data_IF_465739394126
#
_entry.id   IF_465739394126
#
_cell.length_a   1.000
_cell.length_b   1.000
_cell.length_c   1.000
_cell.angle_alpha   90.00
_cell.angle_beta   90.00
_cell.angle_gamma   90.00
#
_symmetry.space_group_name_H-M   'P 1'
#
loop_
_entity.id
_entity.type
_entity.pdbx_description
1 polymer ?
#
# COMPACT_ATOMS: atom_id res chain seq x y z
N UNK A 1 -23.27 1.22 9.59
CA UNK A 1 -22.03 0.16 9.20
C UNK A 1 -21.64 0.92 7.39
N UNK A 2 -20.82 1.21 7.53
CA UNK A 2 -20.52 1.35 5.42
C UNK A 2 -19.23 0.83 5.52
N UNK A 3 -19.03 -0.04 4.09
CA UNK A 3 -17.82 -0.51 3.80
C UNK A 3 -17.01 0.34 3.40
N UNK A 4 -15.57 0.09 3.56
CA UNK A 4 -14.35 0.84 2.67
C UNK A 4 -14.74 0.38 1.38
N UNK A 5 -14.48 0.65 0.47
CA UNK A 5 -14.50 0.05 -1.09
C UNK A 5 -13.20 0.28 -1.65
N UNK A 6 -12.30 -1.27 -0.76
CA UNK A 6 -10.83 -0.58 -1.20
C UNK A 6 -10.78 -0.77 -3.31
N UNK A 7 -11.87 -1.20 -3.88
CA UNK A 7 -11.67 -1.74 -5.32
C UNK A 7 -12.13 -0.56 -5.52
N UNK A 8 -12.93 0.67 -5.42
CA UNK A 8 -13.13 1.99 -6.33
C UNK A 8 -12.12 2.63 -5.85
N UNK A 9 -11.65 2.41 -4.38
CA UNK A 9 -10.70 3.92 -4.14
C UNK A 9 -9.74 3.58 -4.68
N UNK A 10 -8.68 2.23 -5.17
CA UNK A 10 -7.64 1.38 -5.74
C UNK A 10 -8.13 2.07 -7.27
N UNK A 11 -9.14 2.30 -7.78
CA UNK A 11 -9.27 3.03 -9.16
C UNK A 11 -8.91 4.23 -9.12
N UNK A 12 -9.97 5.09 -8.60
CA UNK A 12 -9.32 6.11 -8.20
C UNK A 12 -7.64 6.64 -7.91
N UNK A 13 -7.25 5.63 -7.13
CA UNK A 13 -5.95 6.00 -7.14
C UNK A 13 -4.74 5.74 -8.17
N UNK A 14 -5.23 4.49 -8.65
CA UNK A 14 -4.51 4.25 -10.15
C UNK A 14 -5.08 4.95 -11.02
N UNK A 15 -6.22 6.16 -11.44
CA UNK A 15 -6.45 7.00 -12.21
C UNK A 15 -5.32 8.41 -11.64
N UNK A 16 -5.42 8.72 -10.45
CA UNK A 16 -4.44 9.85 -9.88
C UNK A 16 -3.21 9.63 -10.23
N UNK A 17 -2.42 8.04 -10.54
CA UNK A 17 -1.36 7.30 -10.96
C UNK A 17 -0.99 7.64 -12.33
N UNK A 18 -2.42 7.00 -13.26
CA UNK A 18 -2.18 7.59 -14.64
C UNK A 18 -2.35 9.05 -14.98
N UNK A 19 -2.65 9.85 -14.42
CA UNK A 19 -2.78 11.05 -15.26
C UNK A 19 -0.81 11.95 -14.54
N UNK A 20 -0.44 11.44 -13.50
CA UNK A 20 0.80 11.85 -13.52
C UNK A 20 1.94 10.94 -14.39
N UNK A 21 1.81 9.79 -14.75
CA UNK A 21 2.10 9.36 -15.36
C UNK A 21 2.07 9.89 -16.97
N UNK A 22 1.52 10.70 -17.56
CA UNK A 22 0.94 11.44 -18.58
C UNK A 22 1.99 12.60 -18.41
N UNK A 23 1.78 13.41 -17.17
CA UNK A 23 2.53 14.63 -16.97
C UNK A 23 4.02 14.37 -16.98
N UNK A 24 4.96 13.35 -16.15
CA UNK A 24 6.19 12.66 -16.86
C UNK A 24 6.63 12.01 -18.03
N UNK A 25 5.36 11.13 -18.63
CA UNK A 25 6.02 11.09 -20.42
C UNK A 25 5.85 12.54 -21.11
N UNK A 26 5.06 13.87 -21.04
CA UNK A 26 5.33 14.99 -21.83
C UNK A 26 6.69 15.73 -21.40
N UNK A 27 7.51 15.11 -20.20
CA UNK A 27 9.00 15.59 -19.96
C UNK A 27 10.01 14.63 -20.38
N UNK A 28 9.12 13.57 -21.36
CA UNK A 28 9.85 12.73 -21.73
C UNK A 28 10.42 11.33 -20.72
N UNK A 29 9.73 10.84 -19.15
CA UNK A 29 9.93 10.16 -18.44
C UNK A 29 8.90 9.43 -18.70
N UNK A 30 9.28 8.08 -19.22
CA UNK A 30 8.40 6.69 -18.88
C UNK A 30 8.43 5.83 -17.65
N UNK A 31 7.84 6.38 -16.65
CA UNK A 31 8.07 5.21 -15.58
C UNK A 31 8.37 3.22 -15.73
N UNK A 32 9.08 3.03 -15.10
CA UNK A 32 9.15 1.35 -14.88
C UNK A 32 9.43 0.76 -13.98
N UNK A 33 8.52 -0.31 -14.12
CA UNK A 33 8.79 -0.88 -12.64
C UNK A 33 8.93 -2.46 -13.10
N UNK A 34 10.26 -2.89 -12.16
CA UNK A 34 10.43 -4.65 -12.54
C UNK A 34 10.47 -5.09 -11.99
N UNK A 35 9.89 -6.08 -11.69
CA UNK A 35 8.88 -7.32 -11.15
C UNK A 35 9.60 -8.49 -11.31
N UNK A 36 10.82 -8.95 -10.16
CA UNK A 36 11.42 -10.80 -9.85
C UNK A 36 10.71 -11.51 -9.40
N UNK A 37 10.33 -12.27 -10.07
CA UNK A 37 9.73 -13.36 -9.16
C UNK A 37 10.70 -15.10 -9.33
N UNK A 38 10.93 -15.49 -8.10
CA UNK A 38 11.43 -16.87 -8.38
C UNK A 38 10.36 -17.94 -7.81
N UNK A 39 10.24 -18.64 -8.85
CA UNK A 39 9.88 -19.74 -8.82
C UNK A 39 7.84 -19.60 -9.07
N UNK A 40 7.63 -20.91 -9.30
CA UNK A 40 6.15 -20.72 -10.05
C UNK A 40 5.20 -20.83 -8.45
N UNK A 41 5.20 -20.26 -7.48
CA UNK A 41 3.92 -19.88 -6.73
C UNK A 41 3.11 -19.40 -6.86
N UNK A 42 1.72 -20.37 -7.07
CA UNK A 42 0.73 -19.83 -7.72
C UNK A 42 -0.24 -18.98 -7.15
N UNK A 43 0.16 -18.67 -6.15
CA UNK A 43 -0.45 -16.97 -5.49
C UNK A 43 0.36 -16.02 -5.75
N UNK A 44 2.05 -15.73 -6.01
CA UNK A 44 2.66 -15.09 -6.17
C UNK A 44 2.35 -14.85 -8.02
N UNK A 45 2.04 -15.97 -8.59
CA UNK A 45 2.01 -15.35 -10.01
C UNK A 45 0.55 -14.79 -10.21
N UNK A 46 -0.39 -14.90 -9.79
CA UNK A 46 -1.39 -14.30 -9.49
C UNK A 46 -1.12 -12.60 -9.17
N UNK A 47 -0.36 -12.19 -8.23
CA UNK A 47 -0.16 -11.12 -7.55
C UNK A 47 0.85 -10.44 -8.40
N UNK A 48 1.60 -10.97 -8.99
CA UNK A 48 2.44 -10.78 -10.38
C UNK A 48 1.97 -10.09 -11.57
N UNK A 49 0.80 -11.19 -11.85
CA UNK A 49 -0.30 -10.53 -12.58
C UNK A 49 -0.99 -9.33 -12.67
N UNK A 50 -1.72 -9.39 -11.33
CA UNK A 50 -2.24 -7.96 -11.01
C UNK A 50 -1.18 -6.97 -11.24
N UNK A 51 -0.02 -6.61 -10.91
CA UNK A 51 1.04 -5.55 -10.57
C UNK A 51 0.92 -5.31 -11.97
N UNK A 52 1.48 -6.36 -12.86
CA UNK A 52 1.43 -6.38 -14.46
C UNK A 52 0.22 -5.25 -15.33
N UNK A 53 -0.72 -5.67 -15.25
CA UNK A 53 -2.17 -5.37 -15.56
C UNK A 53 -2.19 -3.87 -15.07
N UNK A 54 -1.91 -3.34 -13.71
CA UNK A 54 -1.86 -2.45 -12.87
C UNK A 54 -1.21 -1.23 -13.28
N UNK A 55 0.18 -1.91 -14.02
CA UNK A 55 1.02 -0.67 -14.32
C UNK A 55 0.36 -0.56 -15.80
N UNK A 56 0.27 -1.18 -16.90
CA UNK A 56 -0.51 -1.16 -17.93
C UNK A 56 -1.85 -0.16 -18.38
N UNK A 57 -2.59 -0.51 -17.08
CA UNK A 57 -3.89 0.32 -16.81
C UNK A 57 -3.54 1.75 -16.43
N UNK A 58 -1.91 2.14 -15.88
CA UNK A 58 -1.57 3.64 -15.44
C UNK A 58 -0.43 4.11 -16.25
N UNK A 59 -0.27 3.29 -17.83
CA UNK A 59 0.85 3.46 -18.73
C UNK A 59 2.34 3.40 -18.02
N UNK A 60 2.26 2.96 -17.20
CA UNK A 60 3.62 2.37 -16.61
C UNK A 60 4.46 1.40 -17.28
N UNK A 61 5.72 1.39 -17.62
CA UNK A 61 6.07 0.13 -18.26
C UNK A 61 6.34 -0.80 -17.36
N UNK A 62 6.41 -2.05 -17.31
CA UNK A 62 6.83 -3.40 -16.61
C UNK A 62 7.33 -3.81 -17.50
N UNK A 63 8.45 -4.38 -16.21
CA UNK A 63 9.52 -5.33 -16.93
C UNK A 63 9.19 -6.93 -15.64
N UNK A 64 8.71 -8.12 -16.43
CA UNK A 64 8.56 -9.00 -15.69
C UNK A 64 9.59 -10.30 -15.42
N UNK A 65 10.67 -10.32 -14.42
CA UNK A 65 11.62 -11.55 -14.50
C UNK A 65 11.21 -12.49 -13.83
N UNK A 66 11.34 -13.51 -14.50
CA UNK A 66 11.13 -14.87 -13.74
C UNK A 66 12.57 -15.54 -14.21
N UNK A 67 12.67 -15.83 -12.68
CA UNK A 67 14.15 -17.23 -12.58
C UNK A 67 12.81 -18.51 -11.43
N UNK A 68 14.30 -19.51 -12.45
CA UNK A 68 13.96 -21.00 -12.02
C UNK A 68 13.66 -21.18 -10.13
N UNK A 69 12.83 -21.44 -9.68
CA UNK A 69 13.07 -21.99 -8.12
C UNK A 69 13.92 -22.44 -7.55
N UNK A 70 15.05 -22.93 -8.91
CA UNK A 70 16.57 -23.79 -7.58
C UNK A 70 17.23 -22.43 -8.38
N UNK A 71 16.66 -21.39 -8.51
CA UNK A 71 17.97 -19.97 -8.46
C UNK A 71 18.95 -20.19 -7.14
N UNK A 72 19.92 -19.86 -7.26
CA UNK A 72 20.89 -19.19 -6.44
C UNK A 72 20.38 -17.74 -5.76
N UNK A 73 21.21 -18.02 -4.42
CA UNK A 73 21.46 -16.06 -3.80
C UNK A 73 21.88 -15.58 -4.98
N UNK A 74 23.05 -16.13 -5.45
CA UNK A 74 23.88 -15.08 -6.45
C UNK A 74 23.43 -14.37 -7.84
N UNK A 75 22.73 -15.43 -8.10
CA UNK A 75 21.93 -14.95 -9.05
C UNK A 75 20.89 -14.07 -8.99
N UNK A 76 20.22 -14.28 -8.17
CA UNK A 76 18.94 -13.68 -7.60
C UNK A 76 19.75 -12.24 -7.43
N UNK A 77 20.81 -11.93 -6.55
CA UNK A 77 21.75 -10.56 -6.40
C UNK A 77 22.01 -10.14 -7.51
N UNK A 78 22.67 -10.88 -8.33
CA UNK A 78 23.31 -10.32 -9.99
C UNK A 78 21.92 -10.06 -10.26
N UNK A 79 20.99 -10.47 -10.68
CA UNK A 79 19.94 -10.15 -11.30
C UNK A 79 19.07 -8.20 -10.81
N UNK A 80 19.12 -8.05 -9.59
CA UNK A 80 18.73 -7.02 -8.81
C UNK A 80 19.58 -6.40 -9.04
N UNK A 81 20.90 -6.29 -8.80
CA UNK A 81 22.59 -5.46 -9.21
C UNK A 81 22.01 -4.69 -10.71
N UNK A 82 21.77 -5.74 -11.56
CA UNK A 82 21.43 -5.21 -13.04
C UNK A 82 20.40 -4.69 -13.12
N UNK A 83 19.16 -4.87 -12.49
CA UNK A 83 18.03 -3.97 -12.43
C UNK A 83 18.57 -2.67 -12.00
N UNK A 84 19.26 -2.31 -11.04
CA UNK A 84 19.69 -1.57 -9.77
C UNK A 84 20.49 -0.38 -11.16
N UNK A 85 21.10 -0.92 -11.40
CA UNK A 85 22.22 -0.02 -12.59
C UNK A 85 21.34 -0.01 -13.80
N UNK A 86 19.97 -0.20 -14.37
CA UNK A 86 19.68 0.38 -15.11
C UNK A 86 18.80 1.65 -15.32
N UNK A 87 18.97 2.58 -15.51
CA UNK A 87 18.85 3.87 -15.70
C UNK A 87 17.27 4.13 -15.77
N UNK A 88 16.62 3.42 -17.16
CA UNK A 88 15.52 2.94 -17.37
C UNK A 88 14.39 2.35 -16.29
N UNK A 89 15.25 1.90 -15.24
CA UNK A 89 14.12 1.30 -14.27
C UNK A 89 13.69 1.80 -13.17
N UNK A 90 12.86 2.41 -12.96
CA UNK A 90 12.60 3.22 -11.82
C UNK A 90 12.12 2.69 -10.80
N UNK A 91 11.69 1.43 -10.44
CA UNK A 91 11.13 0.76 -9.37
C UNK A 91 11.38 -0.77 -9.58
N UNK A 92 11.94 -1.39 -8.31
CA UNK A 92 12.51 -2.52 -8.39
C UNK A 92 11.46 -3.23 -7.12
N UNK A 93 10.76 -4.71 -7.69
CA UNK A 93 10.10 -5.18 -6.84
C UNK A 93 10.51 -6.75 -6.66
N UNK A 94 10.78 -6.94 -5.79
CA UNK A 94 11.12 -8.67 -5.83
C UNK A 94 9.78 -9.39 -5.03
N UNK A 95 9.27 -10.15 -5.76
CA UNK A 95 8.04 -10.98 -5.24
C UNK A 95 8.30 -12.02 -3.93
N UNK A 96 7.68 -11.59 -2.97
CA UNK A 96 7.89 -12.68 -1.70
C UNK A 96 6.94 -13.29 -1.62
N UNK A 97 6.66 -14.20 -0.99
CA UNK A 97 7.76 -15.32 -0.49
C UNK A 97 9.34 -15.73 -1.33
N UNK A 98 10.00 -15.99 -1.02
CA UNK A 98 11.20 -16.36 -1.93
C UNK A 98 11.74 -17.47 -1.44
N UNK A 99 11.95 -18.24 -2.13
CA UNK A 99 12.43 -19.64 -1.94
C UNK A 99 13.00 -19.77 -0.96
N UNK A 100 13.71 -20.72 -0.35
CA UNK A 100 13.93 -21.42 1.13
C UNK A 100 15.51 -21.25 1.31
N UNK A 101 16.20 -21.37 -0.04
CA UNK A 101 17.72 -21.42 -0.18
C UNK A 101 17.78 -19.81 -0.57
N UNK A 102 17.01 -18.77 -0.46
CA UNK A 102 17.79 -16.79 -1.15
C UNK A 102 17.20 -16.55 0.55
N UNK A 103 17.95 -15.56 0.60
CA UNK A 103 17.96 -14.80 2.04
C UNK A 103 17.24 -13.33 1.59
N UNK A 104 15.72 -13.35 2.29
CA UNK A 104 14.75 -12.11 1.72
C UNK A 104 15.65 -11.29 1.82
N UNK A 105 16.44 -10.77 3.17
CA UNK A 105 16.90 -9.80 3.57
C UNK A 105 18.44 -9.28 2.62
N UNK A 106 19.26 -10.37 2.44
CA UNK A 106 19.85 -9.97 1.05
C UNK A 106 19.47 -9.38 -0.13
N UNK A 107 18.29 -9.82 -0.21
CA UNK A 107 17.91 -9.23 -1.87
C UNK A 107 17.16 -7.99 -1.70
N UNK A 108 16.33 -7.97 -0.54
CA UNK A 108 15.93 -6.00 0.12
C UNK A 108 16.91 -4.67 0.23
N UNK A 109 17.66 -5.49 0.85
CA UNK A 109 19.29 -4.43 1.01
C UNK A 109 20.43 -4.15 -0.64
N UNK A 110 19.75 -5.25 -1.34
CA UNK A 110 20.53 -5.33 -2.67
C UNK A 110 19.51 -3.72 -3.54
N UNK A 111 18.27 -3.79 -3.35
CA UNK A 111 17.72 -2.79 -3.77
C UNK A 111 18.20 -1.26 -3.06
N UNK A 112 18.62 -0.52 -4.35
CA UNK A 112 19.09 0.82 -4.10
C UNK A 112 17.32 1.58 -3.40
N UNK A 113 17.31 2.19 -2.15
CA UNK A 113 16.75 2.80 -1.57
C UNK A 113 15.98 4.11 -2.02
N UNK A 114 16.43 4.63 -3.46
CA UNK A 114 15.70 5.15 -4.67
C UNK A 114 14.52 4.36 -5.75
N UNK A 115 14.62 3.17 -5.65
CA UNK A 115 14.06 1.95 -6.48
C UNK A 115 13.20 0.96 -5.69
N UNK A 116 13.52 1.31 -4.07
CA UNK A 116 12.84 0.66 -2.88
C UNK A 116 11.27 1.02 -3.70
N UNK A 117 10.66 0.64 -4.31
CA UNK A 117 9.21 1.04 -4.53
C UNK A 117 8.03 0.18 -2.98
N UNK A 118 8.25 -0.64 -2.79
CA UNK A 118 8.03 -1.32 -1.89
C UNK A 118 8.03 -0.97 -0.61
N UNK A 119 9.00 0.26 -0.09
CA UNK A 119 8.98 0.56 0.87
C UNK A 119 10.42 0.07 2.19
N UNK A 120 11.11 -1.30 1.46
CA UNK A 120 11.47 -2.05 2.88
C UNK A 120 12.46 -1.70 2.83
N UNK A 121 13.20 -1.25 2.58
CA UNK A 121 14.89 -0.90 2.51
C UNK A 121 15.09 -0.48 4.31
N UNK A 122 16.17 -0.75 4.38
CA UNK A 122 16.57 -0.42 6.47
C UNK A 122 16.18 1.71 5.75
N UNK A 123 17.03 1.78 5.03
CA UNK A 123 17.07 3.04 4.40
C UNK A 123 15.82 4.08 4.60
N UNK A 124 14.66 3.32 3.83
CA UNK A 124 13.41 4.03 3.41
C UNK A 124 12.74 3.82 5.27
N UNK A 125 12.46 3.00 5.14
CA UNK A 125 11.83 2.28 6.62
C UNK A 125 12.71 3.74 7.69
N UNK A 126 13.95 3.60 7.89
CA UNK A 126 14.81 4.60 9.00
C UNK A 126 14.06 5.93 8.62
N UNK A 127 14.06 6.52 7.13
CA UNK A 127 13.56 7.78 6.69
C UNK A 127 11.74 8.28 7.33
N UNK A 128 10.96 7.04 7.34
CA UNK A 128 9.34 7.07 7.36
C UNK A 128 9.48 7.26 8.92
N UNK A 129 10.62 6.55 9.54
CA UNK A 129 10.79 6.93 11.35
C UNK A 129 10.75 8.57 11.18
N UNK A 130 11.36 9.11 11.26
CA UNK A 130 11.98 10.37 11.25
C UNK A 130 11.39 11.16 10.97
N UNK A 131 10.41 11.16 10.18
CA UNK A 131 9.83 12.31 9.09
C UNK A 131 10.10 12.39 7.79
N UNK A 132 11.25 11.80 7.12
CA UNK A 132 12.01 12.16 6.39
C UNK A 132 11.20 12.20 5.09
N UNK A 133 11.33 12.26 3.28
CA UNK A 133 11.07 11.87 2.39
C UNK A 133 11.23 10.76 1.62
N UNK A 134 10.90 9.81 1.77
CA UNK A 134 10.61 7.94 1.65
C UNK A 134 10.03 7.35 0.75
N UNK A 135 10.03 6.42 -0.08
CA UNK A 135 8.98 5.53 -0.05
C UNK A 135 7.98 4.68 0.96
N UNK A 136 7.09 5.14 1.45
CA UNK A 136 6.04 4.28 2.10
C UNK A 136 5.57 2.92 1.92
N UNK A 137 5.86 2.02 2.96
CA UNK A 137 5.29 0.69 2.12
C UNK A 137 3.91 0.43 2.29
N UNK A 138 3.26 0.28 0.99
CA UNK A 138 2.35 0.21 0.09
C UNK A 138 1.21 -0.27 0.78
N UNK A 139 0.94 -1.31 1.54
CA UNK A 139 0.04 -1.98 2.33
C UNK A 139 -0.18 -0.62 3.33
N UNK A 140 0.91 -0.43 4.64
CA UNK A 140 0.14 0.60 5.27
C UNK A 140 -0.12 1.72 4.60
N UNK A 141 0.59 2.50 3.44
CA UNK A 141 -0.35 3.47 2.97
C UNK A 141 -1.62 3.01 2.50
N UNK A 142 -1.52 2.73 1.66
CA UNK A 142 -2.55 2.25 1.61
C UNK A 142 -4.11 2.22 2.76
N UNK A 143 -3.82 1.51 3.55
CA UNK A 143 -4.32 1.33 5.08
C UNK A 143 -4.80 3.23 4.99
N UNK A 144 -4.17 3.77 5.52
CA UNK A 144 -3.98 5.20 6.02
C UNK A 144 -4.93 5.87 4.84
N UNK A 145 -4.83 5.69 3.62
CA UNK A 145 -5.67 6.21 2.56
C UNK A 145 -7.02 5.72 2.45
N UNK A 146 -6.92 4.54 3.53
CA UNK A 146 -8.59 4.07 3.31
C UNK A 146 -9.14 4.46 4.95
N UNK A 147 -8.47 4.77 5.66
CA UNK A 147 -8.89 5.79 7.04
C UNK A 147 -9.37 7.18 6.69
N UNK A 148 -8.64 7.37 5.78
CA UNK A 148 -8.85 9.15 5.33
C UNK A 148 -10.30 8.98 4.31
N UNK A 149 -10.20 8.31 3.72
CA UNK A 149 -11.64 7.72 2.74
C UNK A 149 -12.75 8.01 3.24
N UNK A 150 -12.60 7.84 4.58
CA UNK A 150 -14.00 7.98 5.42
C UNK A 150 -14.08 9.25 5.81
N UNK A 151 -13.61 9.72 5.86
CA UNK A 151 -14.03 11.47 6.52
C UNK A 151 -13.32 11.26 7.97
N UNK A 152 -13.11 10.48 8.83
CA UNK A 152 -12.21 10.07 10.23
C UNK A 152 -11.20 10.65 10.07
N UNK A 153 -11.06 12.02 10.84
CA UNK A 153 -10.08 12.68 11.75
C UNK A 153 -9.28 11.88 12.07
N UNK A 154 -7.64 11.35 11.74
CA UNK A 154 -6.94 10.42 12.42
C UNK A 154 -6.49 11.00 13.88
N UNK A 155 -6.17 12.50 13.66
CA UNK A 155 -5.59 13.46 14.60
C UNK A 155 -6.00 12.95 15.85
N UNK A 156 -5.33 12.63 17.39
CA UNK A 156 -6.14 12.29 18.63
C UNK A 156 -6.90 11.27 18.63
N UNK A 157 -6.63 10.33 17.51
CA UNK A 157 -7.52 9.13 17.96
C UNK A 157 -6.65 8.25 18.69
N UNK A 158 -7.44 7.49 19.54
CA UNK A 158 -7.22 6.09 19.99
C UNK A 158 -7.00 4.93 18.97
N UNK A 159 -6.10 4.58 18.12
CA UNK A 159 -5.57 3.59 16.75
C UNK A 159 -4.87 1.93 17.96
N UNK A 160 -5.25 1.25 17.43
CA UNK A 160 -4.90 -0.16 17.56
C UNK A 160 -4.31 -0.84 16.40
N UNK A 161 -2.95 -1.13 16.70
CA UNK A 161 -2.28 -2.25 15.43
C UNK A 161 -2.28 -3.18 15.99
N UNK A 162 -3.14 -4.43 15.47
CA UNK A 162 -2.77 -5.44 16.25
C UNK A 162 -1.70 -6.75 15.05
N UNK A 163 -0.42 -6.56 15.29
CA UNK A 163 0.59 -7.31 14.40
C UNK A 163 1.85 -6.53 14.61
N UNK A 164 2.78 -6.83 14.51
CA UNK A 164 4.29 -6.06 14.40
C UNK A 164 5.38 -6.48 13.59
N UNK A 165 5.03 -7.26 12.27
CA UNK A 165 5.83 -7.22 11.07
C UNK A 165 6.50 -6.43 10.82
N UNK A 166 7.50 -6.08 10.43
CA UNK A 166 8.41 -5.01 9.38
C UNK A 166 7.76 -4.70 8.20
N UNK A 167 6.70 -5.34 7.31
CA UNK A 167 5.97 -4.96 6.57
C UNK A 167 4.83 -4.28 6.09
N UNK A 168 4.41 -4.92 7.53
CA UNK A 168 3.03 -4.46 7.89
C UNK A 168 2.55 -3.31 8.88
N UNK A 169 2.58 -4.16 10.37
CA UNK A 169 1.99 -3.68 11.50
C UNK A 169 3.25 -2.49 12.14
N UNK A 170 4.24 -2.74 12.21
CA UNK A 170 5.48 -1.41 12.52
C UNK A 170 4.97 0.01 11.52
N UNK A 171 5.03 -0.40 10.11
CA UNK A 171 5.21 0.81 9.33
C UNK A 171 3.68 1.30 9.36
N UNK A 172 2.42 0.98 9.71
CA UNK A 172 0.94 0.84 10.04
C UNK A 172 1.38 2.04 10.71
N UNK A 173 1.77 1.47 12.10
CA UNK A 173 1.26 2.04 13.46
C UNK A 173 2.39 3.35 13.31
N UNK A 174 3.32 3.39 12.88
CA UNK A 174 4.18 4.74 12.24
C UNK A 174 3.58 5.58 11.57
N UNK A 175 2.76 5.24 10.51
CA UNK A 175 2.11 6.29 9.72
C UNK A 175 0.69 6.82 10.16
N UNK A 176 -0.36 6.29 11.59
CA UNK A 176 -0.50 6.16 12.50
C UNK A 176 0.09 7.77 12.85
N UNK A 177 0.90 7.06 13.62
CA UNK A 177 1.59 8.02 14.55
C UNK A 177 1.77 9.46 13.85
N UNK A 178 2.34 9.49 12.60
CA UNK A 178 2.46 10.61 11.83
C UNK A 178 1.54 11.61 11.53
N UNK A 179 0.38 10.84 12.09
CA UNK A 179 -0.89 11.34 11.58
C UNK A 179 -1.44 12.10 12.99
N UNK A 180 -0.64 11.91 13.86
CA UNK A 180 -1.16 12.66 15.08
C UNK A 180 -2.03 11.62 16.04
N UNK A 181 -2.35 10.44 15.53
CA UNK A 181 -3.25 9.58 16.40
C UNK A 181 -1.89 8.80 18.21
N UNK A 182 -2.59 8.39 18.79
CA UNK A 182 -2.16 7.44 19.93
C UNK A 182 -2.40 6.06 19.62
N UNK A 183 -0.97 5.35 19.63
CA UNK A 183 -1.18 4.59 18.72
C UNK A 183 -0.56 3.12 19.89
N UNK A 184 -1.39 1.96 20.25
CA UNK A 184 -0.89 1.21 20.49
C UNK A 184 -0.55 -0.24 19.80
N UNK A 185 0.87 -1.18 19.80
CA UNK A 185 0.38 -2.03 19.18
C UNK A 185 0.86 -3.08 19.89
N UNK A 186 0.05 -4.40 19.40
CA UNK A 186 -0.36 -5.09 20.17
C UNK A 186 0.31 -6.61 19.05
N UNK A 187 0.49 -7.77 20.03
CA UNK A 187 0.94 -9.03 19.18
C UNK A 187 0.68 -9.97 20.52
N UNK A 188 1.00 -11.32 20.45
CA UNK A 188 1.10 -12.29 20.62
C UNK A 188 1.24 -12.70 21.90
N UNK A 189 2.17 -11.22 22.42
CA UNK A 189 2.64 -11.71 23.93
C UNK A 189 1.74 -10.17 24.87
N UNK A 190 0.77 -9.58 24.10
CA UNK A 190 0.14 -8.65 24.78
C UNK A 190 -1.10 -8.98 25.49
N UNK A 191 -1.08 -8.58 26.81
CA UNK A 191 -2.26 -9.01 28.27
C UNK A 191 -3.37 -7.99 27.71
N UNK A 192 -4.49 -8.06 28.09
CA UNK A 192 -5.70 -7.80 27.99
C UNK A 192 -5.87 -7.15 26.20
N UNK A 193 -5.95 -7.68 26.04
CA UNK A 193 -5.44 -7.41 24.04
C UNK A 193 -7.26 -7.36 23.74
N UNK A 194 -8.00 -7.89 24.08
CA UNK A 194 -9.65 -7.68 23.89
C UNK A 194 -9.98 -5.91 24.55
N UNK A 195 -9.77 -5.96 25.70
CA UNK A 195 -10.02 -4.86 26.28
C UNK A 195 -9.02 -3.80 25.54
N UNK A 196 -7.80 -3.48 25.58
CA UNK A 196 -7.26 -2.46 24.44
C UNK A 196 -7.87 -2.55 23.31
N UNK A 197 -7.86 -3.49 22.60
CA UNK A 197 -9.10 -3.18 21.16
C UNK A 197 -10.27 -2.66 21.11
N UNK A 198 -10.82 -3.57 22.10
CA UNK A 198 -12.38 -2.44 22.39
C UNK A 198 -12.05 -0.90 22.38
N UNK A 199 -11.25 -0.36 23.04
CA UNK A 199 -10.70 0.73 23.78
C UNK A 199 -10.89 1.87 22.05
N UNK A 200 -10.53 1.12 20.41
CA UNK A 200 -9.74 1.49 19.59
C UNK A 200 -10.62 2.22 18.72
N UNK A 201 -10.71 3.54 18.52
CA UNK A 201 -11.43 4.33 17.55
C UNK A 201 -11.27 3.91 15.92
N UNK A 202 -9.58 3.48 15.76
CA UNK A 202 -9.31 2.95 14.52
C UNK A 202 -8.45 1.88 15.01
N UNK A 203 -9.04 0.51 14.53
CA UNK A 203 -8.40 -0.93 14.80
C UNK A 203 -7.53 -1.48 12.93
N UNK A 204 -6.68 -1.76 13.51
CA UNK A 204 -5.63 -2.66 12.11
C UNK A 204 -5.33 -3.40 12.24
N UNK A 205 -6.02 -4.80 12.15
CA UNK A 205 -5.82 -6.27 11.87
C UNK A 205 -4.70 -6.62 11.27
N UNK A 206 -3.32 -6.96 11.30
CA UNK A 206 -2.27 -7.54 10.57
C UNK A 206 -1.90 -8.65 11.33
N UNK A 207 -2.64 -9.80 11.78
CA UNK A 207 -2.18 -11.10 12.41
C UNK A 207 -1.59 -12.45 11.44
N UNK A 208 -2.31 -12.47 10.20
CA UNK A 208 -2.77 -13.68 9.46
C UNK A 208 -2.94 -14.86 9.94
N UNK A 209 -4.38 -14.37 10.67
CA UNK A 209 -5.11 -15.65 11.18
C UNK A 209 -6.63 -14.96 10.93
N UNK A 210 -7.65 -15.86 10.22
CA UNK A 210 -8.38 -15.75 9.82
C UNK A 210 -9.45 -15.81 11.23
N UNK A 211 -10.22 -14.56 10.93
CA UNK A 211 -11.65 -14.33 12.10
C UNK A 211 -11.16 -14.34 13.53
N UNK A 212 -9.48 -14.13 13.75
CA UNK A 212 -9.14 -13.87 14.58
C UNK A 212 -9.25 -12.66 16.06
N UNK A 213 -9.60 -11.34 15.21
CA UNK A 213 -10.67 -9.93 15.85
C UNK A 213 -11.71 -10.50 15.90
N UNK A 214 -12.55 -10.55 17.00
CA UNK A 214 -13.51 -10.85 17.33
C UNK A 214 -14.89 -9.60 17.44
N UNK A 215 -16.14 -9.82 17.31
CA UNK A 215 -16.81 -8.47 17.18
C UNK A 215 -17.03 -7.71 18.58
N UNK A 216 -16.23 -8.56 19.91
CA UNK A 216 -16.74 -7.96 21.32
C UNK A 216 -14.90 -7.35 21.27
N UNK A 217 -14.06 -7.42 20.16
CA UNK A 217 -12.63 -6.12 20.60
C UNK A 217 -12.96 -5.29 19.71
N UNK A 218 -14.25 -5.09 18.70
CA UNK A 218 -14.36 -4.04 18.33
C UNK A 218 -15.13 -2.83 18.94
N UNK A 219 -14.47 -1.68 19.71
CA UNK A 219 -15.65 -0.55 19.78
C UNK A 219 -16.09 -0.01 18.77
N UNK A 220 -18.07 -0.01 19.95
CA UNK A 220 -18.84 0.61 18.34
C UNK A 220 -18.39 2.27 18.21
N UNK A 221 -18.59 2.42 16.89
CA UNK A 221 -17.94 3.24 15.92
C UNK A 221 -17.25 3.30 15.34
N UNK A 222 -16.24 2.24 15.61
CA UNK A 222 -15.05 2.26 14.75
C UNK A 222 -14.52 2.27 14.19
N UNK A 223 -13.13 2.39 13.42
CA UNK A 223 -12.77 2.32 11.59
C UNK A 223 -12.12 0.85 11.72
N UNK A 224 -12.45 -0.06 11.00
CA UNK A 224 -12.30 -1.11 11.30
C UNK A 224 -11.27 -1.26 9.50
N UNK A 225 -9.72 -1.90 9.84
CA UNK A 225 -8.98 -2.23 8.91
C UNK A 225 -8.14 -3.55 8.68
N UNK A 226 -9.10 -4.58 7.93
CA UNK A 226 -8.36 -5.70 8.24
C UNK A 226 -7.72 -6.05 6.84
N UNK A 227 -6.68 -6.18 7.36
CA UNK A 227 -5.46 -6.58 6.21
C UNK A 227 -5.06 -7.98 5.98
N UNK A 228 -5.42 -8.80 7.15
CA UNK A 228 -5.30 -10.36 6.38
C UNK A 228 -6.36 -10.72 5.20
N UNK A 229 -5.10 -12.03 4.91
CA UNK A 229 -5.81 -12.92 3.47
C UNK A 229 -5.20 -13.74 3.86
N UNK A 230 -6.20 -14.82 4.24
CA UNK A 230 -6.44 -16.04 4.85
C UNK A 230 -6.87 -17.52 3.78
N UNK A 231 -6.07 -18.30 3.29
CA UNK A 231 -7.04 -18.65 2.62
C UNK A 231 -8.00 -20.15 3.25
N UNK A 232 -9.14 -20.24 3.47
CA UNK A 232 -9.44 -21.34 4.05
C UNK A 232 -9.88 -22.45 3.75
N UNK A 233 -10.11 -23.68 4.15
CA UNK A 233 -10.74 -24.75 3.66
C UNK A 233 -11.26 -24.82 2.70
N UNK A 234 -12.31 -23.91 2.84
CA UNK A 234 -13.50 -23.49 1.81
C UNK A 234 -12.70 -23.14 0.25
N UNK A 235 -11.56 -23.18 0.45
CA UNK A 235 -10.61 -22.09 -0.73
C UNK A 235 -10.72 -21.02 -1.06
N UNK A 236 -11.82 -20.06 -0.20
CA UNK A 236 -11.73 -18.66 -0.14
C UNK A 236 -10.90 -17.69 0.42
N UNK A 237 -11.21 -16.65 0.84
CA UNK A 237 -9.83 -15.69 0.75
C UNK A 237 -10.84 -15.14 2.50
N UNK A 238 -10.50 -15.12 3.50
CA UNK A 238 -10.94 -14.24 4.55
C UNK A 238 -10.12 -13.08 5.14
N UNK A 239 -10.84 -12.59 6.24
CA UNK A 239 -9.88 -11.57 6.56
C UNK A 239 -9.68 -12.08 8.04
N UNK A 240 -8.50 -11.49 8.66
CA UNK A 240 -8.25 -11.64 9.89
C UNK A 240 -9.40 -10.82 11.49
N UNK A 241 -9.63 -10.55 10.79
CA UNK A 241 -11.56 -10.18 11.44
C UNK A 241 -13.13 -10.85 11.44
N UNK A 242 -13.15 -11.20 12.29
CA UNK A 242 -14.82 -11.85 12.15
C UNK A 242 -15.50 -10.81 11.69
N UNK A 243 -15.80 -10.65 9.94
CA UNK A 243 -16.78 -9.16 9.60
C UNK A 243 -18.05 -9.31 9.91
N UNK A 244 -18.87 -10.40 10.13
CA UNK A 244 -20.13 -10.27 10.43
C UNK A 244 -20.42 -9.95 11.88
N UNK A 245 -19.60 -10.24 12.76
CA UNK A 245 -19.59 -10.40 14.06
C UNK A 245 -19.03 -8.58 14.41
N UNK A 246 -17.84 -8.10 13.85
CA UNK A 246 -17.27 -6.70 13.66
C UNK A 246 -18.09 -5.46 12.86
N UNK A 247 -18.90 -5.81 12.15
CA UNK A 247 -20.11 -5.17 11.35
C UNK A 247 -20.94 -4.55 12.07
N UNK A 248 -21.82 -5.23 13.17
CA UNK A 248 -22.47 -4.69 13.69
C UNK A 248 -22.54 -3.40 14.83
N UNK A 249 -21.02 -3.24 14.79
CA UNK A 249 -20.61 -2.10 15.89
C UNK A 249 -19.56 -1.47 15.37
N UNK A 250 -18.98 -1.45 14.10
CA UNK A 250 -17.93 -0.46 13.24
C UNK A 250 -18.69 0.57 12.98
N UNK A 251 -18.25 1.61 12.52
CA UNK A 251 -18.99 2.43 11.55
C UNK A 251 -18.61 2.31 10.15
N UNK A 252 -17.25 2.09 10.16
CA UNK A 252 -16.47 1.78 8.64
C UNK A 252 -15.38 0.44 8.94
N UNK A 253 -15.78 -0.74 7.99
CA UNK A 253 -14.84 -1.59 7.66
C UNK A 253 -14.62 -2.43 6.35
N UNK A 254 -13.20 -2.25 6.46
CA UNK A 254 -12.67 -3.15 4.94
C UNK A 254 -12.96 -4.41 4.72
N UNK A 255 -13.89 -4.98 3.62
CA UNK A 255 -14.18 -6.51 3.44
C UNK A 255 -13.07 -7.11 2.81
N UNK A 256 -12.75 -8.80 3.22
CA UNK A 256 -12.04 -9.26 2.37
C UNK A 256 -12.13 -10.14 1.58
N UNK A 257 -12.39 -10.59 0.69
CA UNK A 257 -11.17 -10.00 -0.35
C UNK A 257 -11.91 -8.27 -0.57
N UNK A 258 -11.04 -7.60 -1.45
CA UNK A 258 -11.85 -6.24 -1.96
C UNK A 258 -11.33 -5.09 -1.25
N UNK A 259 -10.67 -5.40 -0.12
CA UNK A 259 -10.27 -4.20 1.11
C UNK A 259 -8.41 -3.84 0.43
N UNK A 260 -8.12 -3.77 1.27
CA UNK A 260 -6.99 -3.81 1.64
C UNK A 260 -5.78 -4.15 0.31
N UNK A 261 -5.98 -5.43 -0.43
CA UNK A 261 -5.15 -5.94 -1.54
C UNK A 261 -5.14 -5.28 -2.35
N UNK A 262 -6.26 -4.43 -3.55
CA UNK A 262 -6.47 -3.51 -4.28
C UNK A 262 -5.35 -2.33 -3.74
N UNK A 263 -5.71 -1.69 -2.86
CA UNK A 263 -4.83 -0.42 -2.15
C UNK A 263 -3.48 -0.68 -2.27
N UNK A 264 -2.93 -1.62 -1.91
CA UNK A 264 -1.55 -2.03 -1.66
C UNK A 264 -0.83 -2.22 -2.83
N UNK A 265 -1.64 -2.47 -4.91
CA UNK A 265 -1.15 -2.43 -5.59
C UNK A 265 -1.06 -1.09 -5.80
N UNK A 266 -2.04 -0.45 -5.72
CA UNK A 266 -2.66 1.10 -6.29
C UNK A 266 -1.38 2.26 -5.81
N UNK A 267 -1.53 2.01 -4.49
CA UNK A 267 -0.37 2.62 -3.33
C UNK A 267 1.36 1.98 -4.48
N UNK A 268 1.55 1.15 -4.74
CA UNK A 268 2.51 0.83 -5.58
C UNK A 268 2.88 1.19 -6.86
N UNK A 269 1.90 1.80 -7.73
CA UNK A 269 1.61 2.49 -8.82
C UNK A 269 2.44 4.02 -8.32
N UNK A 270 1.82 4.41 -7.39
CA UNK A 270 1.88 5.92 -7.07
C UNK A 270 3.50 5.77 -6.85
N UNK A 271 4.61 4.32 -6.09
CA UNK A 271 5.28 5.12 -5.40
C UNK A 271 6.18 4.83 -6.87
N UNK A 272 5.97 3.55 -8.00
CA UNK A 272 7.06 3.72 -9.13
C UNK A 272 6.69 5.09 -9.84
N UNK A 273 5.58 6.03 -9.98
CA UNK A 273 5.82 7.13 -10.47
C UNK A 273 6.29 8.42 -9.69
N UNK A 274 6.70 7.97 -8.38
CA UNK A 274 7.47 9.36 -7.59
C UNK A 274 8.82 8.51 -7.64
N UNK A 275 8.94 7.23 -7.49
CA UNK A 275 10.56 6.77 -7.91
C UNK A 275 10.93 7.70 -9.31
N UNK A 276 9.88 7.38 -10.40
CA UNK A 276 10.93 7.82 -11.89
C UNK A 276 10.84 9.36 -11.74
N UNK A 277 9.61 10.16 -10.93
CA UNK A 277 9.48 11.74 -10.97
C UNK A 277 11.16 12.08 -10.38
N UNK A 278 11.75 11.70 -9.20
CA UNK A 278 12.57 12.15 -8.13
C UNK A 278 14.17 11.61 -8.82
N UNK A 279 14.16 10.55 -9.38
CA UNK A 279 15.33 10.05 -10.28
C UNK A 279 15.82 10.65 -11.41
N UNK A 280 14.48 11.76 -12.55
CA UNK A 280 14.54 12.50 -13.01
C UNK A 280 14.81 13.63 -12.62
N UNK A 281 15.01 14.31 -11.65
CA UNK A 281 15.08 15.67 -10.95
C UNK A 281 13.72 16.25 -10.53
N UNK A 282 12.44 15.82 -10.87
CA UNK A 282 11.44 16.29 -10.96
C UNK A 282 10.88 16.35 -9.55
N UNK A 283 10.48 18.21 -9.01
CA UNK A 283 9.52 18.15 -7.55
C UNK A 283 8.27 17.11 -8.03
N UNK A 284 8.19 16.06 -6.82
CA UNK A 284 6.91 15.07 -6.47
C UNK A 284 6.69 15.72 -5.36
N UNK A 285 5.44 16.34 -5.22
CA UNK A 285 4.86 16.69 -3.83
C UNK A 285 3.99 15.53 -3.26
N UNK A 286 4.08 15.20 -2.37
CA UNK A 286 3.88 13.88 -1.18
C UNK A 286 2.21 14.22 -0.92
N UNK A 287 1.82 13.88 -2.20
CA UNK A 287 0.19 14.11 -1.96
C UNK A 287 -0.32 12.71 -1.48
N UNK A 288 -0.80 12.44 0.02
CA UNK A 288 -1.29 12.54 0.44
C UNK A 288 -2.55 13.33 0.77
N UNK A 289 -3.17 14.02 -0.86
CA UNK A 289 -4.09 15.08 -0.45
C UNK A 289 -5.40 14.33 0.17
N UNK A 290 -6.11 14.81 1.17
CA UNK A 290 -7.67 14.26 1.13
C UNK A 290 -8.38 13.93 -0.46
N UNK A 291 -8.63 13.01 -0.40
CA UNK A 291 -9.48 12.58 -1.61
C UNK A 291 -10.59 14.09 -1.40
N UNK A 292 -10.60 14.50 -2.70
CA UNK A 292 -11.85 15.40 -2.63
C UNK A 292 -13.13 14.77 -2.29
N UNK A 293 -13.76 14.74 -0.91
CA UNK A 293 -14.99 14.09 -0.44
C UNK A 293 -15.86 14.11 -1.69
N UNK A 294 -16.40 15.59 -1.85
CA UNK A 294 -17.23 16.11 -2.78
C UNK A 294 -17.73 15.18 -3.47
N UNK A 295 -17.15 14.33 -4.11
CA UNK A 295 -17.19 13.76 -5.47
C UNK A 295 -17.90 12.20 -5.04
N UNK A 296 -17.65 12.02 -3.65
CA UNK A 296 -18.03 10.02 -3.18
C UNK A 296 -19.34 10.47 -2.66
N UNK A 297 -19.66 11.56 -1.85
CA UNK A 297 -20.50 11.50 -1.05
C UNK A 297 -22.23 11.12 -2.08
N UNK A 298 -21.67 11.96 -3.57
CA UNK A 298 -22.85 11.42 -4.30
C UNK A 298 -23.19 10.15 -5.44
N UNK A 299 -22.43 9.10 -4.72
CA UNK A 299 -22.11 7.63 -5.57
C UNK A 299 -23.12 6.69 -4.04
N UNK A 300 -22.99 7.07 -3.19
CA UNK A 300 -23.62 6.56 -1.99
C UNK A 300 -25.33 6.97 -1.79
N UNK A 301 -25.87 7.64 -2.66
CA UNK A 301 -27.22 8.12 -2.76
C UNK A 301 -27.85 8.15 -3.44
N UNK A 302 -27.85 6.60 -4.23
CA UNK A 302 -28.83 6.76 -5.62
C UNK A 302 -28.04 5.25 -6.44
N UNK A 303 -28.61 4.84 -6.58
CA UNK A 303 -28.46 3.22 -7.48
C UNK A 303 -28.54 3.34 -8.94
N UNK A 304 -27.93 4.61 -9.33
CA UNK A 304 -27.47 5.14 -11.19
C UNK A 304 -26.23 5.05 -10.80
N UNK A 305 -25.29 4.36 -12.10
CA UNK A 305 -23.92 4.56 -12.13
C UNK A 305 -24.08 5.37 -13.49
N UNK A 306 -23.59 6.68 -13.59
CA UNK A 306 -23.65 7.34 -13.86
C UNK A 306 -21.84 7.56 -15.10
N UNK A 307 -22.15 7.34 -16.64
CA UNK A 307 -20.98 7.75 -16.78
C UNK A 307 -20.36 8.90 -16.92
N UNK A 308 -18.69 8.65 -16.51
CA UNK A 308 -18.45 10.23 -16.19
C UNK A 308 -17.84 10.79 -17.21
N UNK A 309 -17.74 11.49 -17.67
CA UNK A 309 -16.99 12.82 -18.42
C UNK A 309 -16.42 13.83 -17.34
N UNK A 310 -15.38 13.41 -16.78
CA UNK A 310 -13.99 13.67 -16.09
C UNK A 310 -13.52 15.02 -16.72
N UNK A 311 -14.07 16.64 -16.08
CA UNK A 311 -13.43 18.25 -16.55
C UNK A 311 -12.13 18.16 -16.32
N UNK A 312 -11.54 18.50 -17.53
CA UNK A 312 -10.44 18.58 -18.16
C UNK A 312 -9.71 19.34 -17.73
N UNK A 313 -9.84 19.95 -16.57
CA UNK A 313 -8.91 21.33 -15.92
C UNK A 313 -8.67 21.27 -14.11
N UNK A 314 -7.93 20.54 -14.33
CA UNK A 314 -6.39 20.59 -12.77
C UNK A 314 -5.34 20.71 -13.67
N UNK A 315 -4.11 21.42 -13.89
CA UNK A 315 -2.72 21.83 -14.03
C UNK A 315 -2.38 21.56 -13.11
N UNK A 316 -1.71 20.26 -13.83
CA UNK A 316 -1.06 19.46 -12.14
C UNK A 316 0.66 20.39 -12.88
N UNK A 317 0.85 21.49 -12.18
CA UNK A 317 2.72 21.96 -12.17
C UNK A 317 3.64 21.16 -11.92
N UNK A 318 4.55 20.83 -12.39
CA UNK A 318 5.53 20.19 -11.60
C UNK A 318 6.59 21.56 -12.00
N UNK A 319 7.04 22.22 -11.15
CA UNK A 319 7.79 23.50 -11.08
C UNK A 319 9.32 22.31 -10.51
N UNK A 320 10.39 23.64 -11.61
CA UNK A 320 11.51 22.79 -11.31
C UNK A 320 12.02 24.08 -9.74
N UNK A 321 13.68 23.30 -9.64
CA UNK A 321 13.69 23.63 -8.22
C UNK A 321 14.50 24.87 -8.64
N UNK A 322 14.11 25.88 -8.35
CA UNK A 322 14.91 27.40 -8.91
C UNK A 322 14.98 28.35 -7.96
N UNK A 323 15.57 28.08 -6.95
CA UNK A 323 15.31 29.32 -5.86
C UNK A 323 16.09 28.96 -4.80
N UNK A 324 17.55 28.52 -4.87
CA UNK A 324 18.92 28.82 -4.04
C UNK A 324 19.31 30.32 -3.92
N UNK A 325 18.56 31.39 -3.22
CA UNK A 325 19.69 32.36 -3.08
C UNK A 325 20.27 32.46 -1.78
N UNK A 326 21.51 32.78 -2.03
CA UNK A 326 22.64 33.09 -1.01
C UNK A 326 22.43 33.93 0.09
#
# INVERSE_FOLDING_TARGET
MAIIDGIALAAATKAEAAQKVQALREKGVVPCLAVVQVGENPASQVYVRGKVNDCAECGIESRSIHMAETATQDEVLAQVRALAADASVHGILVQLPLPAQINEKAVINAIPPEKDVDGFSPVNVGRMQIGEPCYLPCTPAGCIRMIESTGTDICGQNAVVIGRSNMVGKPAAMLLLEKNATVTICHSKTKNLREICAAADILVAAVGRAGFVTGDMVKPGAVVIDVGINRGADGKLHGDVDFAAAAEKAAFITPVPGGVGPMTRAMLMLNTVQAAARQNGLAYRKTLQPVEIAHFQSIFIGGHVPTMKIPLESKIAFESPSGMRT
#
